data_IF_955967751045
#
_entry.id   IF_955967751045
#
_cell.length_a   1.000
_cell.length_b   1.000
_cell.length_c   1.000
_cell.angle_alpha   90.00
_cell.angle_beta   90.00
_cell.angle_gamma   90.00
#
_symmetry.space_group_name_H-M   'P 1'
#
loop_
_entity.id
_entity.type
_entity.pdbx_description
1 polymer ?
#
# COMPACT_ATOMS: atom_id res chain seq x y z
N UNK A 1 3.92 -6.20 13.64
CA UNK A 1 4.91 -6.89 12.78
C UNK A 1 5.63 -5.78 12.42
N UNK A 2 5.91 -4.78 11.67
CA UNK A 2 7.35 -4.71 11.23
C UNK A 2 8.19 -3.45 12.13
N UNK A 3 7.51 -2.77 12.75
CA UNK A 3 7.82 -1.96 14.05
C UNK A 3 8.20 -2.96 15.57
N UNK A 4 7.18 -4.02 15.40
CA UNK A 4 7.60 -4.66 16.45
C UNK A 4 9.22 -5.98 16.16
N UNK A 5 9.23 -6.02 14.85
CA UNK A 5 10.91 -6.89 14.25
C UNK A 5 11.89 -5.36 14.55
N UNK A 6 11.77 -4.46 14.96
CA UNK A 6 13.11 -3.50 15.08
C UNK A 6 12.80 -2.56 13.54
N UNK A 7 11.78 -2.59 13.08
CA UNK A 7 11.96 -1.42 11.44
C UNK A 7 11.89 -0.37 11.98
N UNK A 8 12.84 0.59 11.11
CA UNK A 8 12.29 1.46 10.90
C UNK A 8 11.80 2.43 10.19
N UNK A 9 10.51 3.44 10.37
CA UNK A 9 10.23 4.75 8.83
C UNK A 9 10.74 5.55 8.67
N UNK A 10 11.23 5.98 7.85
CA UNK A 10 11.87 7.26 7.10
C UNK A 10 10.68 7.70 5.88
N UNK A 11 10.79 9.07 6.52
CA UNK A 11 10.22 9.74 5.66
C UNK A 11 10.87 11.12 4.93
N UNK A 12 11.17 11.32 4.12
CA UNK A 12 12.11 11.94 2.89
C UNK A 12 11.36 13.41 3.22
N UNK A 13 11.94 14.26 3.14
CA UNK A 13 11.43 15.87 2.69
C UNK A 13 10.54 16.18 3.09
N UNK A 14 9.81 15.84 4.73
CA UNK A 14 8.83 16.24 5.03
C UNK A 14 8.99 17.50 5.82
N UNK A 15 8.02 18.07 5.92
CA UNK A 15 8.60 19.52 7.16
C UNK A 15 8.83 19.34 8.40
N UNK A 16 10.51 19.86 8.65
CA UNK A 16 11.36 19.39 10.13
C UNK A 16 10.29 19.63 11.53
N UNK A 17 9.58 20.98 11.49
CA UNK A 17 8.88 20.93 13.01
C UNK A 17 7.62 20.44 12.90
N UNK A 18 7.10 19.44 12.03
CA UNK A 18 5.72 18.61 12.09
C UNK A 18 6.14 17.20 12.14
N UNK A 19 5.30 16.35 12.93
CA UNK A 19 5.80 14.87 12.98
C UNK A 19 5.00 14.49 11.15
N UNK A 20 5.59 13.47 11.12
CA UNK A 20 5.58 12.85 9.45
C UNK A 20 5.13 11.87 9.77
N UNK A 21 3.81 11.19 9.31
CA UNK A 21 2.94 10.08 9.35
C UNK A 21 3.11 9.58 7.50
N UNK A 22 3.62 8.18 7.82
CA UNK A 22 3.07 7.22 6.95
C UNK A 22 2.19 6.61 6.92
N UNK A 23 1.14 6.82 5.85
CA UNK A 23 0.04 5.99 5.55
C UNK A 23 -0.57 6.37 4.57
N UNK A 24 -0.44 4.81 3.66
CA UNK A 24 -1.14 4.77 2.32
C UNK A 24 -2.64 4.22 2.83
N UNK A 25 -3.47 4.00 1.70
CA UNK A 25 -4.52 3.56 1.65
C UNK A 25 -4.14 1.78 1.89
N UNK A 26 -4.79 1.45 3.11
CA UNK A 26 -4.67 0.08 3.83
C UNK A 26 -5.74 -0.39 3.49
N UNK A 27 -6.01 -1.73 2.94
CA UNK A 27 -7.33 -2.05 1.80
C UNK A 27 -7.41 -1.43 0.73
N UNK A 28 -8.71 -1.20 0.22
CA UNK A 28 -8.69 -0.49 -1.02
C UNK A 28 -8.51 -1.52 -2.80
N UNK A 29 -8.60 -3.17 -2.42
CA UNK A 29 -9.11 -3.78 -3.76
C UNK A 29 -10.13 -3.24 -4.60
N UNK A 30 -9.95 -3.00 -5.60
CA UNK A 30 -11.45 -2.81 -6.63
C UNK A 30 -11.07 -3.87 -7.62
N UNK A 31 -12.31 -4.70 -7.63
CA UNK A 31 -12.44 -5.59 -8.09
C UNK A 31 -13.03 -5.87 -9.21
N UNK A 32 -13.57 -5.81 -10.57
CA UNK A 32 -14.64 -5.94 -11.73
C UNK A 32 -14.65 -7.51 -12.36
N UNK A 33 -15.22 -7.90 -12.60
CA UNK A 33 -15.83 -9.10 -13.20
C UNK A 33 -15.21 -9.40 -14.34
N UNK A 34 -15.09 -8.58 -15.30
CA UNK A 34 -14.39 -8.43 -16.47
C UNK A 34 -12.69 -8.49 -16.54
N UNK A 35 -12.25 -8.08 -15.47
CA UNK A 35 -10.99 -8.52 -15.07
C UNK A 35 -10.78 -9.78 -14.56
N UNK A 36 -11.70 -10.13 -13.53
CA UNK A 36 -11.40 -11.71 -13.14
C UNK A 36 -11.87 -12.57 -14.43
N UNK A 37 -12.61 -12.66 -15.11
CA UNK A 37 -13.20 -13.29 -16.16
C UNK A 37 -12.05 -13.36 -16.95
N UNK A 38 -11.35 -12.10 -17.75
CA UNK A 38 -10.19 -12.27 -18.66
C UNK A 38 -8.78 -13.07 -17.80
N UNK A 39 -8.51 -12.94 -16.74
CA UNK A 39 -7.58 -13.44 -15.86
C UNK A 39 -7.95 -15.35 -16.08
N UNK A 40 -9.38 -15.73 -15.34
CA UNK A 40 -9.80 -17.19 -15.70
C UNK A 40 -10.04 -17.73 -17.28
N UNK A 41 -9.86 -17.00 -18.01
CA UNK A 41 -10.00 -17.36 -19.34
C UNK A 41 -8.61 -17.92 -19.86
N UNK A 42 -7.91 -16.66 -19.71
CA UNK A 42 -6.56 -16.57 -20.55
C UNK A 42 -5.24 -17.28 -19.80
N UNK A 43 -5.80 -17.93 -18.85
CA UNK A 43 -5.02 -19.32 -17.81
C UNK A 43 -6.41 -20.81 -17.90
N UNK A 44 -6.61 -20.09 -19.06
CA UNK A 44 -7.71 -21.57 -19.77
C UNK A 44 -8.17 -22.38 -18.10
N UNK A 45 -9.03 -21.98 -17.37
CA UNK A 45 -9.70 -22.20 -16.17
C UNK A 45 -10.80 -22.64 -16.13
N UNK A 46 -11.55 -21.84 -17.37
CA UNK A 46 -13.05 -21.79 -17.93
C UNK A 46 -13.96 -23.34 -17.62
N UNK A 47 -13.28 -24.26 -17.60
CA UNK A 47 -13.94 -25.54 -17.56
C UNK A 47 -13.61 -26.21 -16.17
N UNK A 48 -13.55 -25.33 -15.40
CA UNK A 48 -13.50 -25.91 -13.43
C UNK A 48 -15.06 -25.42 -13.10
N UNK A 49 -15.30 -26.31 -12.71
CA UNK A 49 -16.87 -26.37 -12.19
C UNK A 49 -16.87 -25.15 -11.42
N UNK A 50 -15.97 -24.24 -10.65
CA UNK A 50 -16.15 -23.17 -9.63
C UNK A 50 -15.56 -21.60 -10.50
N UNK A 51 -15.31 -21.96 -11.97
CA UNK A 51 -15.32 -20.90 -12.82
C UNK A 51 -16.79 -19.99 -12.93
N UNK A 52 -16.76 -18.79 -13.00
CA UNK A 52 -17.91 -18.11 -13.09
C UNK A 52 -18.35 -18.28 -14.48
N UNK A 53 -19.60 -18.01 -14.66
CA UNK A 53 -19.72 -18.08 -15.83
C UNK A 53 -19.70 -16.76 -16.56
N UNK A 54 -19.95 -16.60 -17.82
CA UNK A 54 -20.05 -15.20 -18.86
C UNK A 54 -21.02 -14.65 -18.49
N UNK A 55 -20.82 -13.19 -18.38
CA UNK A 55 -21.30 -12.05 -18.13
C UNK A 55 -22.02 -11.40 -19.04
N UNK A 56 -23.14 -11.23 -19.24
CA UNK A 56 -23.57 -11.29 -20.55
C UNK A 56 -24.19 -9.94 -20.76
N UNK A 57 -23.93 -8.80 -20.47
CA UNK A 57 -24.47 -7.30 -19.79
C UNK A 57 -23.44 -6.60 -20.52
N UNK A 58 -23.80 -4.86 -21.12
CA UNK A 58 -23.30 -4.01 -21.23
C UNK A 58 -23.27 -3.05 -19.76
N UNK A 59 -22.65 -3.90 -18.82
CA UNK A 59 -22.29 -3.04 -17.41
C UNK A 59 -20.82 -3.39 -16.56
N UNK A 60 -20.22 -2.51 -16.06
CA UNK A 60 -19.09 -2.86 -15.30
C UNK A 60 -20.07 -3.15 -13.86
N UNK A 61 -19.62 -4.64 -13.50
CA UNK A 61 -20.03 -4.88 -11.95
C UNK A 61 -18.03 -5.22 -11.25
N UNK A 62 -18.56 -4.69 -10.06
CA UNK A 62 -17.57 -4.85 -9.19
C UNK A 62 -17.76 -4.85 -7.61
N UNK A 63 -16.47 -5.29 -6.99
CA UNK A 63 -16.90 -4.78 -5.21
C UNK A 63 -15.57 -3.92 -5.32
N UNK A 64 -15.74 -2.78 -4.75
CA UNK A 64 -14.53 -2.14 -3.90
C UNK A 64 -14.40 -2.53 -2.46
N UNK A 65 -13.50 -3.16 -2.08
CA UNK A 65 -13.31 -3.24 -0.40
C UNK A 65 -12.41 -2.25 0.11
N UNK A 66 -13.51 -1.26 0.47
CA UNK A 66 -13.08 0.37 0.62
C UNK A 66 -11.91 0.61 1.79
N UNK A 67 -12.21 -0.37 2.86
CA UNK A 67 -11.15 -0.19 3.91
C UNK A 67 -10.68 -1.33 4.88
N UNK A 68 -9.38 -1.67 4.90
CA UNK A 68 -8.80 -2.41 5.94
C UNK A 68 -9.01 -1.89 7.61
N UNK A 69 -9.15 -2.87 8.22
CA UNK A 69 -9.39 -2.50 10.05
C UNK A 69 -7.91 -2.39 10.29
N UNK A 70 -7.55 -1.92 11.68
CA UNK A 70 -6.01 -1.95 11.57
C UNK A 70 -6.02 -2.83 12.47
N UNK A 71 -4.80 -3.64 12.56
CA UNK A 71 -4.06 -4.20 13.14
C UNK A 71 -4.06 -4.21 14.83
N UNK A 72 -3.51 -2.82 15.06
CA UNK A 72 -3.38 -1.87 16.53
C UNK A 72 -4.32 -1.76 17.01
N UNK A 73 -5.58 -1.09 16.93
CA UNK A 73 -6.91 -1.10 17.06
C UNK A 73 -8.12 -1.55 15.40
N UNK A 74 -8.21 -2.86 16.15
CA UNK A 74 -9.30 -3.42 15.16
C UNK A 74 -10.98 -2.91 15.25
N UNK A 75 -11.22 -1.35 16.31
CA UNK A 75 -12.19 -0.86 16.18
C UNK A 75 -12.37 0.10 14.76
N UNK A 76 -11.11 0.50 14.65
CA UNK A 76 -11.36 1.77 13.63
C UNK A 76 -10.60 1.02 12.36
N UNK A 77 -10.39 1.68 11.01
CA UNK A 77 -9.90 1.40 9.79
C UNK A 77 -8.56 1.91 9.94
N UNK A 78 -7.65 1.19 9.16
CA UNK A 78 -6.26 1.40 9.73
C UNK A 78 -5.57 2.23 8.93
N UNK A 79 -7.00 3.46 7.88
CA UNK A 79 -6.47 4.74 7.71
C UNK A 79 -6.44 5.59 8.73
N UNK A 80 -7.46 5.55 9.28
CA UNK A 80 -8.00 6.43 10.49
C UNK A 80 -6.61 6.51 11.83
N UNK A 81 -5.81 5.95 11.78
CA UNK A 81 -4.72 5.37 13.10
C UNK A 81 -3.37 5.90 12.24
N UNK A 82 -2.53 6.61 13.73
CA UNK A 82 -1.50 7.41 13.37
C UNK A 82 -0.73 6.46 12.75
N UNK A 83 0.52 6.72 12.33
CA UNK A 83 1.74 6.00 11.67
C UNK A 83 3.15 7.42 11.41
N UNK A 84 3.34 7.25 12.86
CA UNK A 84 4.46 8.24 12.58
C UNK A 84 5.86 7.65 12.29
N UNK A 85 6.19 8.19 11.58
CA UNK A 85 7.74 8.16 11.10
C UNK A 85 8.74 8.13 12.10
N UNK A 86 9.39 7.21 12.18
CA UNK A 86 10.34 7.43 12.91
C UNK A 86 11.41 8.53 12.96
N UNK A 87 11.78 8.59 11.32
CA UNK A 87 12.67 9.59 11.13
C UNK A 87 12.05 10.57 10.15
N UNK A 88 11.96 11.96 10.16
CA UNK A 88 12.30 12.90 9.12
C UNK A 88 13.28 13.03 8.23
N UNK A 89 14.07 12.76 6.94
CA UNK A 89 14.85 12.91 6.61
C UNK A 89 14.88 13.81 5.83
N UNK A 90 15.42 15.01 6.41
CA UNK A 90 15.87 16.24 5.17
C UNK A 90 16.13 16.28 4.08
N UNK A 91 15.92 16.57 2.74
CA UNK A 91 15.77 16.55 1.35
C UNK A 91 16.99 17.88 1.09
N UNK A 92 18.02 17.23 0.59
CA UNK A 92 19.29 18.58 0.05
C UNK A 92 19.93 18.02 -1.00
N UNK A 93 20.28 19.12 -1.79
CA UNK A 93 20.74 18.50 -2.91
C UNK A 93 21.68 17.98 -2.92
N UNK A 94 21.99 17.23 -2.20
CA UNK A 94 23.55 16.10 -2.42
C UNK A 94 22.70 14.65 -3.17
N UNK A 95 21.16 14.44 -2.41
CA UNK A 95 20.69 13.19 -1.83
C UNK A 95 19.22 13.73 -2.94
N UNK A 96 18.56 14.32 -3.49
CA UNK A 96 17.48 14.99 -4.52
C UNK A 96 17.37 14.01 -5.88
N UNK A 97 16.86 13.27 -6.32
CA UNK A 97 16.48 12.57 -7.38
C UNK A 97 17.76 11.81 -7.65
N UNK A 98 18.51 11.02 -6.06
CA UNK A 98 19.33 9.75 -6.18
C UNK A 98 18.65 8.68 -5.50
N UNK A 99 17.93 7.91 -5.56
CA UNK A 99 17.73 6.61 -4.90
C UNK A 99 18.86 6.37 -3.51
N UNK A 100 20.12 6.03 -4.24
CA UNK A 100 21.56 5.68 -4.05
C UNK A 100 21.81 6.20 -3.36
N UNK A 101 22.18 7.66 -3.48
CA UNK A 101 22.34 8.58 -1.83
C UNK A 101 21.67 9.06 -1.15
N UNK A 102 20.24 8.72 -1.44
CA UNK A 102 19.22 8.82 -0.59
C UNK A 102 19.28 7.44 0.64
N UNK A 103 19.53 6.16 0.03
CA UNK A 103 19.87 4.94 1.01
C UNK A 103 21.07 5.00 1.40
N UNK A 104 22.15 5.32 1.03
CA UNK A 104 23.64 5.41 1.74
C UNK A 104 23.24 6.54 2.54
N UNK A 105 22.53 7.73 2.51
CA UNK A 105 22.65 8.61 3.58
C UNK A 105 21.41 7.78 5.12
N UNK A 106 20.84 7.21 4.84
CA UNK A 106 19.73 6.14 5.62
C UNK A 106 20.85 5.40 5.85
N UNK A 107 21.47 4.73 5.37
CA UNK A 107 22.19 3.76 6.45
C UNK A 107 23.18 4.37 6.86
N UNK A 108 23.87 5.26 7.13
CA UNK A 108 24.63 6.24 7.89
C UNK A 108 23.92 6.68 9.21
N UNK A 109 22.68 7.03 9.06
CA UNK A 109 22.02 7.74 10.25
C UNK A 109 20.71 6.83 10.57
N UNK A 110 20.52 5.52 9.99
CA UNK A 110 19.41 5.26 10.95
C UNK A 110 19.94 3.59 11.62
N UNK A 111 20.98 3.09 10.73
CA UNK A 111 21.30 2.02 11.09
C UNK A 111 22.67 2.31 12.43
#
# INVERSE_FOLDING_TARGET
MAKEEGAKMVVLGGKQDVQQEYCGTVGGQSTDFSTVDTSVKTTGLKNNSLAPPDFKTNSVQGITWRLGFGIQDPTQPEEWQNHPATVNLPLTADIVNSPLAIWEQIAKTVL
#
